data_IF_877838681846
#
_entry.id   IF_877838681846
#
_cell.length_a   1.000
_cell.length_b   1.000
_cell.length_c   1.000
_cell.angle_alpha   90.00
_cell.angle_beta   90.00
_cell.angle_gamma   90.00
#
_symmetry.space_group_name_H-M   'P 1'
#
loop_
_entity.id
_entity.type
_entity.pdbx_description
1 polymer ?
#
# COMPACT_ATOMS: atom_id res chain seq x y z
N UNK A 1 -17.84 -49.53 -27.39
CA UNK A 1 -17.00 -48.29 -27.29
C UNK A 1 -16.80 -47.52 -28.61
N UNK A 2 -17.15 -46.61 -28.55
CA UNK A 2 -17.18 -45.74 -29.89
C UNK A 2 -16.21 -44.47 -29.31
N UNK A 3 -15.18 -44.23 -29.98
CA UNK A 3 -14.50 -43.06 -30.23
C UNK A 3 -14.64 -42.44 -31.60
N UNK A 4 -14.98 -40.75 -31.41
CA UNK A 4 -14.81 -40.40 -32.33
C UNK A 4 -13.82 -39.05 -32.77
N UNK A 5 -13.61 -39.23 -33.77
CA UNK A 5 -12.34 -37.73 -33.95
C UNK A 5 -13.08 -36.60 -34.18
N UNK A 6 -12.08 -35.51 -33.34
CA UNK A 6 -12.94 -34.68 -33.13
C UNK A 6 -11.38 -33.46 -33.94
N UNK A 7 -11.92 -32.38 -34.95
CA UNK A 7 -10.79 -31.51 -35.71
C UNK A 7 -10.92 -30.19 -34.66
N UNK A 8 -10.03 -29.24 -34.21
CA UNK A 8 -9.98 -28.17 -33.94
C UNK A 8 -8.67 -27.39 -33.80
N UNK A 9 -8.19 -26.74 -35.24
CA UNK A 9 -6.95 -25.62 -35.84
C UNK A 9 -5.95 -26.86 -36.26
N UNK A 10 -6.28 -28.10 -37.10
CA UNK A 10 -5.81 -28.64 -38.03
C UNK A 10 -5.31 -30.06 -37.16
N UNK A 11 -5.55 -30.01 -35.73
CA UNK A 11 -4.86 -30.81 -34.59
C UNK A 11 -6.81 -32.14 -34.57
N UNK A 12 -6.29 -33.18 -35.05
CA UNK A 12 -6.97 -34.41 -34.58
C UNK A 12 -7.05 -35.31 -33.11
N UNK A 13 -7.70 -35.03 -32.69
CA UNK A 13 -7.85 -35.88 -31.20
C UNK A 13 -8.70 -36.47 -31.29
N UNK A 14 -8.44 -37.46 -30.41
CA UNK A 14 -9.37 -38.38 -30.03
C UNK A 14 -9.85 -38.42 -28.55
N UNK A 15 -11.14 -38.28 -28.66
CA UNK A 15 -11.89 -37.83 -26.88
C UNK A 15 -12.87 -39.14 -27.03
N UNK A 16 -12.99 -39.81 -25.83
CA UNK A 16 -13.76 -40.63 -25.56
C UNK A 16 -15.12 -40.61 -24.07
N UNK A 17 -15.96 -40.31 -25.05
CA UNK A 17 -17.34 -40.56 -24.24
C UNK A 17 -17.64 -40.98 -23.24
N UNK A 18 -17.18 -40.48 -21.84
CA UNK A 18 -17.49 -41.47 -20.27
C UNK A 18 -18.11 -40.07 -19.55
N UNK A 19 -18.89 -40.86 -18.37
CA UNK A 19 -20.39 -39.65 -17.81
C UNK A 19 -19.78 -38.60 -17.37
N UNK A 20 -20.20 -37.67 -17.30
CA UNK A 20 -19.24 -36.62 -16.83
C UNK A 20 -19.88 -36.35 -15.57
N UNK A 21 -18.77 -36.18 -14.63
CA UNK A 21 -19.16 -36.48 -13.25
C UNK A 21 -18.71 -34.99 -12.90
N UNK A 22 -19.75 -34.16 -12.83
CA UNK A 22 -20.26 -32.63 -12.49
C UNK A 22 -19.78 -32.58 -10.85
N UNK A 23 -18.58 -32.26 -9.92
CA UNK A 23 -18.22 -31.61 -8.72
C UNK A 23 -16.72 -31.90 -8.86
N UNK A 24 -16.45 -30.40 -8.99
CA UNK A 24 -15.32 -29.81 -8.10
C UNK A 24 -14.68 -28.98 -8.79
N UNK A 25 -14.83 -27.61 -8.28
CA UNK A 25 -15.02 -26.55 -9.17
C UNK A 25 -13.82 -26.09 -7.89
N UNK A 26 -12.44 -26.61 -7.88
CA UNK A 26 -11.46 -26.17 -6.85
C UNK A 26 -11.70 -24.63 -6.93
N UNK A 27 -11.55 -23.76 -6.17
CA UNK A 27 -11.41 -22.07 -5.77
C UNK A 27 -10.12 -21.92 -6.39
N UNK A 28 -9.90 -21.45 -7.89
CA UNK A 28 -8.60 -21.03 -7.86
C UNK A 28 -7.81 -20.45 -7.15
N UNK A 29 -7.03 -20.87 -6.99
CA UNK A 29 -6.05 -20.04 -5.45
C UNK A 29 -5.70 -18.73 -5.58
N UNK A 30 -5.75 -17.49 -5.05
CA UNK A 30 -5.75 -16.22 -4.97
C UNK A 30 -4.68 -15.95 -6.24
N UNK A 31 -4.71 -15.25 -7.08
CA UNK A 31 -3.40 -14.92 -8.05
C UNK A 31 -2.49 -14.07 -7.02
N UNK A 32 -1.60 -14.55 -6.58
CA UNK A 32 -0.67 -13.39 -5.74
C UNK A 32 -0.09 -12.57 -6.98
N UNK A 33 -0.46 -11.23 -7.26
CA UNK A 33 -0.49 -10.12 -7.99
C UNK A 33 1.02 -9.88 -7.86
N UNK A 34 1.82 -9.91 -8.41
CA UNK A 34 3.35 -10.09 -8.55
C UNK A 34 3.54 -8.75 -7.16
N UNK A 35 3.98 -9.02 -6.03
CA UNK A 35 4.03 -8.06 -5.29
C UNK A 35 5.48 -7.07 -6.00
N UNK A 36 5.10 -6.49 -6.91
CA UNK A 36 6.48 -5.24 -7.50
C UNK A 36 6.79 -4.52 -6.10
N UNK A 37 8.09 -4.78 -5.72
CA UNK A 37 8.13 -3.71 -4.42
C UNK A 37 7.88 -2.33 -4.86
N UNK A 38 7.23 -1.75 -3.83
CA UNK A 38 6.69 -0.07 -3.60
C UNK A 38 7.87 0.37 -3.99
N UNK A 39 8.01 1.03 -4.74
CA UNK A 39 8.75 2.51 -5.00
C UNK A 39 8.90 3.57 -4.33
N UNK A 40 9.39 3.45 -3.07
CA UNK A 40 9.20 5.06 -2.51
C UNK A 40 9.22 6.33 -2.82
N UNK A 41 9.87 6.89 -3.56
CA UNK A 41 9.97 7.80 -4.37
C UNK A 41 8.02 8.27 -5.05
N UNK A 42 8.08 7.12 -5.83
CA UNK A 42 6.56 7.18 -6.06
C UNK A 42 5.67 7.21 -5.01
N UNK A 43 5.27 6.70 -3.95
CA UNK A 43 4.55 7.03 -2.55
C UNK A 43 4.35 7.89 -2.18
N UNK A 44 5.98 8.31 -1.67
CA UNK A 44 5.88 9.72 -1.23
C UNK A 44 5.56 11.09 -2.26
N UNK A 45 5.51 10.83 -3.51
CA UNK A 45 5.33 11.71 -4.54
C UNK A 45 3.38 11.84 -4.77
N UNK A 46 3.14 10.65 -4.48
CA UNK A 46 1.56 10.39 -4.52
C UNK A 46 0.85 11.05 -3.12
N UNK A 47 1.54 10.72 -2.04
CA UNK A 47 0.88 11.31 -1.05
C UNK A 47 0.87 13.14 -1.01
N UNK A 48 1.81 13.21 -1.23
CA UNK A 48 2.09 15.10 -1.62
C UNK A 48 1.15 15.65 -2.56
N UNK A 49 0.74 14.97 -3.48
CA UNK A 49 0.22 14.92 -4.83
C UNK A 49 -1.20 14.98 -4.03
N UNK A 50 -1.87 14.02 -3.23
CA UNK A 50 -2.66 13.95 -2.88
C UNK A 50 -3.53 15.14 -1.70
N UNK A 51 -2.64 15.47 -0.35
CA UNK A 51 -2.29 16.56 0.41
C UNK A 51 -2.31 17.46 -0.59
N UNK A 52 -1.50 17.84 -1.31
CA UNK A 52 -2.18 18.99 -1.88
C UNK A 52 -3.26 19.11 -2.69
N UNK A 53 -4.26 18.33 -3.56
CA UNK A 53 -5.17 18.36 -3.92
C UNK A 53 -5.98 18.60 -3.07
N UNK A 54 -5.83 17.64 -1.90
CA UNK A 54 -6.95 17.62 -0.79
C UNK A 54 -7.35 18.91 -0.11
N UNK A 55 -6.39 19.96 -0.37
CA UNK A 55 -6.25 21.62 -0.27
C UNK A 55 -6.36 22.25 -1.27
N UNK A 56 -7.09 21.87 -2.24
CA UNK A 56 -7.71 22.78 -3.70
C UNK A 56 -5.93 23.30 -3.98
N UNK A 57 -4.75 23.17 -3.39
CA UNK A 57 -4.08 23.75 -4.04
C UNK A 57 -3.34 23.54 -5.42
N UNK A 58 -2.80 24.73 -5.70
CA UNK A 58 -1.68 24.00 -7.24
C UNK A 58 -0.78 24.08 -6.73
N UNK A 59 0.14 23.23 -8.41
CA UNK A 59 1.31 23.08 -8.39
C UNK A 59 2.43 24.26 -8.33
N UNK A 60 1.58 25.67 -8.54
CA UNK A 60 2.53 26.49 -8.46
C UNK A 60 2.28 27.63 -7.26
N UNK A 61 1.20 27.36 -6.14
CA UNK A 61 1.35 28.28 -4.97
C UNK A 61 2.11 27.34 -4.48
N UNK A 62 1.92 25.78 -3.93
CA UNK A 62 2.69 24.94 -3.46
C UNK A 62 4.31 25.37 -3.37
N UNK A 63 4.70 25.16 -5.11
CA UNK A 63 6.00 25.55 -5.37
C UNK A 63 6.63 26.89 -4.65
N UNK A 64 6.20 27.85 -5.03
CA UNK A 64 6.10 28.64 -4.66
C UNK A 64 6.61 29.16 -3.10
N UNK A 65 5.76 28.47 -2.33
CA UNK A 65 6.08 28.44 -1.17
C UNK A 65 7.24 27.87 -0.47
N UNK A 66 7.22 26.18 -1.30
CA UNK A 66 8.14 25.37 -0.53
C UNK A 66 9.69 25.89 -1.50
N UNK A 67 9.75 27.21 -2.16
CA UNK A 67 10.92 27.70 -2.28
C UNK A 67 12.01 26.82 -3.50
N UNK A 68 10.87 26.12 -4.27
CA UNK A 68 11.12 25.09 -5.40
C UNK A 68 10.63 25.74 -6.54
N UNK A 69 11.18 24.69 -7.98
CA UNK A 69 10.32 25.34 -8.87
C UNK A 69 9.67 24.32 -9.26
N UNK A 70 7.80 25.02 -10.28
CA UNK A 70 7.11 24.21 -10.21
C UNK A 70 7.14 22.99 -10.74
N UNK A 71 8.47 22.55 -11.82
CA UNK A 71 8.95 21.48 -12.94
C UNK A 71 9.65 20.33 -11.42
N UNK A 72 10.56 21.16 -10.51
CA UNK A 72 10.58 20.44 -9.71
C UNK A 72 9.50 19.31 -8.46
N UNK A 73 8.92 20.23 -8.18
CA UNK A 73 7.55 19.56 -7.81
C UNK A 73 7.02 18.57 -8.40
N UNK A 74 6.55 18.95 -9.90
CA UNK A 74 5.49 18.28 -10.55
C UNK A 74 6.24 16.88 -10.79
N UNK A 75 7.83 17.08 -10.88
CA UNK A 75 8.54 15.87 -10.94
C UNK A 75 8.55 15.12 -9.68
N UNK A 76 8.60 15.24 -8.89
CA UNK A 76 8.18 14.85 -7.28
C UNK A 76 7.03 13.79 -7.05
N UNK A 77 6.23 14.89 -7.36
CA UNK A 77 4.80 14.17 -7.43
C UNK A 77 4.25 13.37 -8.34
N UNK A 78 5.29 13.23 -9.34
CA UNK A 78 5.59 11.64 -10.27
C UNK A 78 6.24 10.84 -9.83
N UNK A 79 7.06 10.89 -8.76
CA UNK A 79 7.75 10.40 -8.14
C UNK A 79 9.43 9.84 -9.57
N UNK A 80 9.10 11.23 -10.56
CA UNK A 80 10.50 10.92 -11.66
C UNK A 80 11.40 11.23 -10.82
N UNK A 81 11.74 12.34 -9.29
CA UNK A 81 12.97 12.38 -8.82
C UNK A 81 12.51 12.34 -7.34
N UNK A 82 13.72 11.83 -6.30
CA UNK A 82 14.00 11.55 -5.11
C UNK A 82 13.96 13.39 -4.68
N UNK A 83 13.34 14.03 -3.88
CA UNK A 83 13.54 14.65 -2.83
C UNK A 83 14.58 14.44 -1.87
N UNK A 84 15.52 15.21 -1.32
CA UNK A 84 16.41 15.25 -0.34
C UNK A 84 15.80 15.54 0.97
N UNK A 85 15.76 15.12 1.81
CA UNK A 85 15.30 15.38 3.25
C UNK A 85 14.98 16.70 3.88
N UNK A 86 15.72 17.92 3.09
CA UNK A 86 15.51 18.96 3.04
C UNK A 86 14.30 19.69 2.72
N UNK A 87 14.30 19.54 0.84
CA UNK A 87 13.64 20.00 0.39
C UNK A 87 12.08 19.12 0.50
N UNK A 88 12.20 17.72 1.40
CA UNK A 88 10.60 16.90 1.82
C UNK A 88 10.14 18.13 2.74
N UNK A 89 11.66 18.17 3.66
CA UNK A 89 10.51 18.88 4.90
C UNK A 89 9.95 20.21 4.31
N UNK A 90 10.84 21.12 3.48
CA UNK A 90 10.38 22.45 2.84
C UNK A 90 9.07 22.28 1.91
N UNK A 91 8.69 21.35 1.32
CA UNK A 91 7.37 21.15 0.66
C UNK A 91 6.19 20.43 2.26
N UNK A 92 6.57 19.23 2.76
CA UNK A 92 5.40 19.36 3.67
C UNK A 92 5.47 20.71 4.53
N UNK A 93 5.94 21.50 4.85
CA UNK A 93 5.65 22.62 5.86
C UNK A 93 4.78 24.02 4.52
N UNK A 94 5.49 23.76 3.42
CA UNK A 94 4.45 24.79 2.72
C UNK A 94 3.07 23.80 1.93
N UNK A 95 2.84 22.77 2.36
CA UNK A 95 1.47 21.93 2.54
C UNK A 95 1.46 21.94 4.03
N UNK A 96 1.61 22.72 5.19
CA UNK A 96 1.31 22.30 6.84
C UNK A 96 0.65 21.05 6.97
N UNK A 97 1.99 20.02 6.69
CA UNK A 97 1.18 18.97 7.30
C UNK A 97 2.85 18.45 7.36
N UNK A 98 2.84 17.42 9.34
CA UNK A 98 3.84 17.66 9.76
C UNK A 98 4.79 16.45 9.08
N UNK A 99 5.91 16.48 9.05
CA UNK A 99 6.33 14.87 8.12
C UNK A 99 6.41 13.99 8.93
N UNK A 100 5.79 13.64 10.03
CA UNK A 100 5.88 12.04 10.55
C UNK A 100 4.12 12.24 10.32
N UNK A 101 3.85 13.01 9.97
CA UNK A 101 2.28 12.35 9.35
C UNK A 101 2.17 11.94 7.90
N UNK A 102 2.87 12.56 7.17
CA UNK A 102 2.97 12.39 5.76
C UNK A 102 3.82 11.27 5.40
N UNK A 103 4.51 10.62 6.32
CA UNK A 103 5.83 9.42 6.46
C UNK A 103 4.74 8.05 7.15
N UNK A 104 3.99 8.22 7.97
CA UNK A 104 3.19 7.61 8.44
C UNK A 104 1.78 6.79 7.53
N UNK A 105 1.48 7.64 6.08
CA UNK A 105 0.59 7.78 5.30
C UNK A 105 1.33 6.95 4.16
N UNK A 106 2.61 7.48 3.90
CA UNK A 106 3.28 6.72 3.10
C UNK A 106 3.69 5.26 3.79
N UNK A 107 4.04 4.52 4.91
CA UNK A 107 4.29 3.77 5.25
C UNK A 107 2.66 2.86 5.35
N UNK A 108 1.57 3.47 5.23
CA UNK A 108 0.34 2.76 5.20
C UNK A 108 0.23 2.34 3.99
N UNK A 109 0.46 3.51 3.35
CA UNK A 109 0.49 2.72 1.67
C UNK A 109 1.46 1.80 1.25
N UNK A 110 2.73 1.85 1.44
CA UNK A 110 3.39 0.35 1.28
C UNK A 110 3.24 -0.83 2.02
N UNK A 111 2.57 -0.79 3.15
CA UNK A 111 2.08 -1.80 3.81
C UNK A 111 0.54 -2.83 2.93
N UNK A 112 -0.31 -1.68 2.70
CA UNK A 112 -1.29 -2.08 1.88
C UNK A 112 -0.67 -2.75 0.87
N UNK A 113 0.38 -2.77 -0.05
CA UNK A 113 1.08 -3.00 -1.26
C UNK A 113 1.55 -4.02 -0.83
N UNK A 114 2.81 -4.51 0.50
CA UNK A 114 3.37 -5.55 0.46
C UNK A 114 1.98 -7.02 1.46
N UNK A 115 0.62 -6.45 1.20
CA UNK A 115 -0.21 -7.06 1.87
C UNK A 115 0.49 -7.17 3.44
N UNK A 116 0.91 -6.49 4.18
CA UNK A 116 1.04 -6.11 5.55
C UNK A 116 -0.18 -5.69 6.35
N UNK A 117 -1.25 -6.43 6.87
CA UNK A 117 -2.22 -5.87 8.25
C UNK A 117 -1.27 -5.67 9.53
N UNK A 118 -1.08 -4.36 9.24
CA UNK A 118 -0.68 -3.75 10.53
C UNK A 118 -1.87 -3.74 11.35
N UNK A 119 -1.96 -4.34 12.73
CA UNK A 119 -3.14 -4.39 14.01
C UNK A 119 -3.07 -3.05 13.94
N UNK A 120 -3.78 -2.12 14.21
CA UNK A 120 -3.87 -0.58 14.85
C UNK A 120 -3.89 -1.29 16.58
N UNK A 121 -4.11 -2.35 16.79
CA UNK A 121 -4.28 -2.13 18.43
C UNK A 121 -3.11 -3.27 18.93
N UNK A 122 -2.53 -2.67 20.39
CA UNK A 122 -1.81 -3.52 21.13
C UNK A 122 -2.09 -5.02 20.86
N UNK A 123 -1.26 -6.16 20.59
CA UNK A 123 -1.82 -7.11 21.44
C UNK A 123 -1.81 -7.28 22.10
N UNK A 124 -2.74 -8.31 23.12
CA UNK A 124 -3.53 -8.39 24.75
C UNK A 124 -2.01 -9.16 25.31
N UNK A 125 -0.89 -9.49 24.90
CA UNK A 125 -0.18 -10.20 25.59
C UNK A 125 0.57 -8.75 25.67
N UNK A 126 0.58 -7.89 24.91
CA UNK A 126 1.90 -6.38 25.25
C UNK A 126 1.34 -5.29 26.49
N UNK A 127 -0.18 -5.52 26.27
CA UNK A 127 -1.00 -4.72 27.49
C UNK A 127 -1.31 -5.40 29.16
N UNK A 128 -0.89 -7.00 29.25
CA UNK A 128 -0.95 -7.48 30.70
C UNK A 128 0.45 -6.92 30.87
N UNK A 129 2.08 -6.84 30.88
CA UNK A 129 2.98 -6.24 31.51
C UNK A 129 2.83 -5.23 31.96
N UNK A 130 2.10 -3.83 31.20
CA UNK A 130 2.07 -2.34 31.90
C UNK A 130 0.71 -2.95 33.28
N UNK A 131 0.10 -4.14 33.59
CA UNK A 131 -0.84 -3.64 34.62
C UNK A 131 -0.10 -4.04 35.81
N UNK A 132 1.39 -4.29 35.90
CA UNK A 132 2.11 -5.30 36.92
C UNK A 132 2.77 -4.41 37.82
N UNK A 133 2.56 -3.38 38.03
CA UNK A 133 3.16 -1.86 38.99
C UNK A 133 2.04 -1.19 39.92
N UNK A 134 1.44 -1.15 40.57
CA UNK A 134 0.62 -0.52 41.44
C UNK A 134 0.26 -1.42 42.99
N UNK A 135 0.62 -1.71 43.87
CA UNK A 135 0.94 -2.22 45.40
C UNK A 135 0.92 -0.74 46.22
N UNK A 136 -0.35 -0.03 46.01
CA UNK A 136 -0.61 1.10 46.98
C UNK A 136 -0.84 0.73 48.18
N UNK A 137 0.43 0.91 48.93
CA UNK A 137 -0.05 -0.05 50.64
C UNK A 137 -0.90 0.61 51.18
N UNK A 138 -1.78 -0.06 52.19
CA UNK A 138 -3.19 0.27 52.87
C UNK A 138 -2.00 0.01 53.90
N UNK A 139 -1.30 0.94 54.48
CA UNK A 139 -1.29 1.47 56.01
C UNK A 139 -2.42 1.45 56.95
N UNK A 140 -2.87 0.19 57.36
CA UNK A 140 -3.62 0.38 58.89
C UNK A 140 -3.01 0.31 59.76
N UNK A 141 -3.24 1.90 60.49
CA UNK A 141 -3.08 1.98 62.38
C UNK A 141 -3.69 3.93 62.27
#
# INVERSE_FOLDING_TARGET
>A
MMRHPIHTNGITRWVQDGPQDEAHQTPAAPEIKERSMPILRHEIGDVLRDVRQRQGRTLREVSHDARVSLGYLSEVERGQKEASSELLASICDALDVPLSAMLREVSDRIAEQEGVIVPDTVPDELTADLGGSGRVGTLAH
#
